data_IF_803457683488
#
_entry.id   IF_803457683488
#
_cell.length_a   1.000
_cell.length_b   1.000
_cell.length_c   1.000
_cell.angle_alpha   90.00
_cell.angle_beta   90.00
_cell.angle_gamma   90.00
#
_symmetry.space_group_name_H-M   'P 1'
#
loop_
_entity.id
_entity.type
_entity.pdbx_description
1 polymer ?
#
# COMPACT_ATOMS: atom_id res chain seq x y z
N UNK A 1 2.44 33.07 1.69
CA UNK A 1 4.10 32.06 1.84
C UNK A 1 4.53 30.92 1.26
N UNK A 2 4.47 31.15 0.21
CA UNK A 2 5.23 29.80 -0.39
C UNK A 2 5.14 28.44 -0.18
N UNK A 3 4.48 27.90 -0.18
CA UNK A 3 4.42 26.08 -0.01
C UNK A 3 5.62 25.51 -0.52
N UNK A 4 6.89 25.95 0.30
CA UNK A 4 7.95 25.06 -0.39
C UNK A 4 7.55 23.45 -0.85
N UNK A 5 7.76 23.34 -1.56
CA UNK A 5 7.10 22.09 -2.53
C UNK A 5 7.87 20.92 -1.99
N UNK A 6 6.64 20.25 -0.98
CA UNK A 6 7.11 18.62 -0.49
C UNK A 6 6.99 17.63 -1.88
N UNK A 7 8.83 17.59 -1.53
CA UNK A 7 9.62 16.56 -2.76
C UNK A 7 8.11 14.61 -2.78
N UNK A 8 7.80 14.81 -3.55
CA UNK A 8 6.52 13.41 -3.43
C UNK A 8 7.23 12.79 -4.10
N UNK A 9 7.66 11.00 -3.84
CA UNK A 9 7.73 9.98 -4.90
C UNK A 9 6.37 9.41 -4.27
N UNK A 10 5.55 9.06 -5.76
CA UNK A 10 4.41 8.00 -5.57
C UNK A 10 4.48 6.69 -6.14
N UNK A 11 4.51 5.37 -5.74
CA UNK A 11 4.78 4.39 -6.11
C UNK A 11 3.48 3.09 -6.19
N UNK A 12 2.84 3.26 -7.22
CA UNK A 12 1.93 2.28 -7.68
C UNK A 12 2.06 0.88 -8.01
N UNK A 13 1.04 -0.15 -7.89
CA UNK A 13 1.66 -1.40 -8.50
C UNK A 13 1.02 -2.72 -7.90
N UNK A 14 1.08 -3.99 -8.50
CA UNK A 14 0.21 -4.91 -7.97
C UNK A 14 0.56 -5.33 -6.56
N UNK A 15 0.01 -6.69 -5.90
CA UNK A 15 -0.14 -7.02 -4.79
C UNK A 15 1.54 -8.15 -4.78
N UNK A 16 2.41 -8.36 -4.27
CA UNK A 16 3.85 -8.64 -4.02
C UNK A 16 4.37 -8.17 -5.44
N UNK A 17 4.43 -6.87 -5.90
CA UNK A 17 5.72 -6.38 -6.34
C UNK A 17 6.83 -5.66 -5.76
N UNK A 18 7.04 -6.46 -4.81
CA UNK A 18 7.47 -5.49 -3.75
C UNK A 18 7.78 -4.26 -3.08
N UNK A 19 6.76 -3.44 -4.08
CA UNK A 19 6.80 -1.68 -3.92
C UNK A 19 7.39 -1.39 -2.13
N UNK A 20 6.35 -2.09 -1.28
CA UNK A 20 6.35 -1.60 0.42
C UNK A 20 7.60 -1.66 0.61
N UNK A 21 8.26 -3.15 0.49
CA UNK A 21 10.04 -3.06 0.42
C UNK A 21 11.25 -1.87 -0.26
N UNK A 22 10.15 -1.97 -1.39
CA UNK A 22 11.57 -0.94 -1.71
C UNK A 22 10.96 0.58 -1.69
N UNK A 23 9.46 1.05 -1.35
CA UNK A 23 9.25 2.41 -0.79
C UNK A 23 10.02 2.80 0.55
N UNK A 24 10.04 1.94 1.19
CA UNK A 24 10.37 1.86 2.76
C UNK A 24 11.91 2.33 3.01
N UNK A 25 12.86 1.21 2.25
CA UNK A 25 14.72 1.50 2.05
C UNK A 25 14.53 2.56 1.48
N UNK A 26 13.65 3.08 0.15
CA UNK A 26 14.29 4.38 -0.55
C UNK A 26 13.77 5.45 0.31
N UNK A 27 12.96 5.41 1.29
CA UNK A 27 12.31 6.51 2.28
C UNK A 27 13.49 6.63 3.16
N UNK A 28 14.13 5.58 3.76
CA UNK A 28 15.03 5.82 4.56
C UNK A 28 16.50 6.37 3.80
N UNK A 29 16.84 6.12 2.85
CA UNK A 29 18.07 6.32 1.85
C UNK A 29 17.78 8.26 1.79
N UNK A 30 16.77 8.21 1.27
CA UNK A 30 16.58 9.42 1.15
C UNK A 30 16.35 10.59 2.46
N UNK A 31 16.11 9.90 3.67
CA UNK A 31 15.37 10.57 4.60
C UNK A 31 14.38 11.42 4.46
N UNK A 32 13.31 10.39 3.85
CA UNK A 32 11.78 11.04 3.51
C UNK A 32 10.71 10.37 4.47
N UNK A 33 9.60 10.66 4.54
CA UNK A 33 8.34 10.31 5.60
C UNK A 33 7.81 9.15 4.73
N UNK A 34 7.86 8.04 5.28
CA UNK A 34 6.75 6.61 4.62
C UNK A 34 5.28 6.38 4.49
N UNK A 35 4.71 6.30 3.87
CA UNK A 35 3.62 5.96 3.37
C UNK A 35 3.01 4.53 2.89
N UNK A 36 2.90 3.68 4.10
CA UNK A 36 1.80 2.29 3.19
C UNK A 36 0.75 2.86 3.36
N UNK A 37 -0.38 3.02 2.42
CA UNK A 37 -1.69 3.08 2.38
C UNK A 37 -2.34 1.76 2.37
N UNK A 38 -1.82 0.40 1.84
CA UNK A 38 -2.13 -0.73 2.39
C UNK A 38 -2.22 -1.21 3.82
N UNK A 39 -1.52 -0.50 4.84
CA UNK A 39 -1.56 -0.53 6.04
C UNK A 39 -2.42 0.26 6.58
N UNK A 40 -3.06 1.24 6.28
CA UNK A 40 -3.55 2.33 6.87
C UNK A 40 -5.40 1.14 6.14
N UNK A 41 -5.51 0.56 4.98
CA UNK A 41 -6.97 -0.09 4.94
C UNK A 41 -6.61 -1.32 6.12
N UNK A 42 -5.34 -2.20 6.19
CA UNK A 42 -5.37 -3.16 6.75
C UNK A 42 -5.59 -2.90 8.58
N UNK A 43 -5.27 -1.70 8.62
CA UNK A 43 -5.78 -1.02 10.47
C UNK A 43 -6.88 -0.89 10.22
N UNK A 44 -7.42 -0.40 9.26
CA UNK A 44 -9.31 0.06 9.56
C UNK A 44 -10.11 -1.41 9.42
N UNK A 45 -9.53 -2.57 8.85
CA UNK A 45 -9.95 -3.46 8.49
C UNK A 45 -10.04 -4.30 10.01
N UNK A 46 -8.89 -4.54 10.55
CA UNK A 46 -8.90 -4.88 11.97
C UNK A 46 -9.64 -4.15 13.25
N UNK A 47 -9.64 -2.57 13.10
CA UNK A 47 -10.89 -2.10 13.43
C UNK A 47 -12.58 -2.98 13.41
N UNK A 48 -12.46 -2.89 12.31
CA UNK A 48 -14.01 -3.16 11.80
C UNK A 48 -14.89 -4.84 12.60
N UNK A 49 -13.51 -5.49 12.43
CA UNK A 49 -13.23 -6.58 12.52
C UNK A 49 -13.39 -6.67 14.11
N UNK A 50 -12.59 -5.93 14.74
CA UNK A 50 -13.09 -6.38 16.81
C UNK A 50 -14.03 -5.67 17.15
N UNK A 51 -14.80 -4.13 16.29
CA UNK A 51 -16.22 -3.95 16.56
C UNK A 51 -17.17 -5.11 16.09
N UNK A 52 -17.20 -5.84 15.52
CA UNK A 52 -18.01 -6.94 14.85
C UNK A 52 -19.04 -6.25 13.48
N UNK A 53 -18.72 -4.91 13.23
CA UNK A 53 -19.27 -4.26 11.71
C UNK A 53 -19.27 -5.34 10.47
N UNK A 54 -20.80 -5.25 10.15
CA UNK A 54 -20.41 -5.52 9.05
C UNK A 54 -20.81 -4.38 7.93
N UNK A 55 -20.10 -5.14 6.43
CA UNK A 55 -19.75 -4.47 5.10
C UNK A 55 -20.88 -3.12 5.28
N UNK A 56 -22.51 -3.98 5.10
CA UNK A 56 -23.48 -2.89 4.66
C UNK A 56 -23.59 -1.78 5.86
N UNK A 57 -23.04 -1.51 6.94
CA UNK A 57 -22.94 -0.73 8.00
C UNK A 57 -22.14 0.67 7.67
N UNK A 58 -22.18 1.33 6.18
CA UNK A 58 -20.72 2.24 5.98
C UNK A 58 -21.06 3.51 6.90
N UNK A 59 -22.36 4.37 7.29
CA UNK A 59 -22.30 5.32 8.39
C UNK A 59 -21.29 5.06 9.41
N UNK A 60 -21.80 3.80 10.31
CA UNK A 60 -20.65 3.31 11.24
C UNK A 60 -19.21 3.18 11.05
N UNK A 61 -19.38 2.63 10.13
CA UNK A 61 -17.52 2.17 9.18
C UNK A 61 -16.87 3.79 9.38
N UNK A 62 -17.88 4.69 9.03
CA UNK A 62 -17.11 5.97 8.93
C UNK A 62 -17.14 6.73 9.99
N UNK A 63 -18.09 6.45 10.78
CA UNK A 63 -18.12 6.78 12.12
C UNK A 63 -17.15 6.17 12.82
N UNK A 64 -16.57 4.96 13.53
CA UNK A 64 -15.39 4.45 13.62
C UNK A 64 -14.20 4.91 13.35
N UNK A 65 -13.78 5.71 11.76
CA UNK A 65 -13.19 6.56 11.53
C UNK A 65 -12.37 7.79 12.32
N UNK A 66 -13.20 8.09 12.52
CA UNK A 66 -13.52 9.19 13.61
C UNK A 66 -12.99 9.08 15.31
N UNK A 67 -12.66 7.70 15.58
CA UNK A 67 -13.19 7.57 17.42
C UNK A 67 -11.47 6.38 17.20
N UNK A 68 -10.80 6.11 16.17
CA UNK A 68 -9.66 5.20 15.92
C UNK A 68 -8.78 5.90 15.69
N UNK A 69 -7.31 5.89 16.70
CA UNK A 69 -6.26 6.69 16.36
C UNK A 69 -5.50 5.65 16.19
N UNK A 70 -4.79 5.88 14.37
CA UNK A 70 -4.02 5.22 13.86
C UNK A 70 -2.45 5.79 13.60
N UNK A 71 -1.34 5.34 14.03
CA UNK A 71 0.16 5.99 13.88
C UNK A 71 0.80 4.72 13.60
N UNK A 72 1.93 5.65 13.05
CA UNK A 72 2.82 4.31 12.12
C UNK A 72 4.36 5.20 13.27
N UNK A 73 5.27 4.44 13.44
CA UNK A 73 6.60 4.58 14.28
C UNK A 73 7.36 3.39 14.20
N UNK A 74 8.67 3.68 13.52
CA UNK A 74 9.57 2.91 12.75
C UNK A 74 8.68 1.59 11.71
N UNK A 75 8.92 0.51 12.27
CA UNK A 75 8.03 -0.45 11.75
C UNK A 75 7.12 -0.81 12.23
N UNK A 76 6.65 -0.67 13.79
CA UNK A 76 5.00 -0.53 13.65
C UNK A 76 4.32 0.04 13.64
N UNK A 77 3.02 -0.30 13.71
CA UNK A 77 1.41 0.04 13.31
C UNK A 77 0.84 -0.12 14.51
N UNK A 78 0.40 1.11 14.91
CA UNK A 78 -0.90 1.23 16.29
C UNK A 78 -2.08 1.52 16.07
N UNK A 79 -3.17 0.83 16.22
CA UNK A 79 -4.32 0.91 16.76
C UNK A 79 -4.35 1.60 18.11
N UNK A 80 -5.39 2.67 18.36
CA UNK A 80 -5.49 2.99 19.71
C UNK A 80 -4.29 3.27 20.77
N UNK A 81 -3.46 3.18 20.47
CA UNK A 81 -1.65 2.96 21.05
C UNK A 81 -1.24 1.61 21.33
N UNK A 82 -2.21 0.35 20.78
CA UNK A 82 -1.82 -0.73 20.86
C UNK A 82 -1.29 -0.96 19.46
N UNK A 83 0.04 -1.60 19.55
CA UNK A 83 0.81 -2.49 18.53
C UNK A 83 -0.17 -3.59 17.57
N UNK A 84 -0.42 -3.05 16.25
CA UNK A 84 -1.25 -4.28 16.10
C UNK A 84 -0.27 -4.93 14.43
N UNK A 85 1.13 -4.25 14.88
CA UNK A 85 2.35 -5.05 13.59
C UNK A 85 1.79 -6.38 12.72
N UNK A 86 1.25 -7.49 14.03
CA UNK A 86 1.21 -8.76 13.49
C UNK A 86 -0.17 -8.72 12.88
N UNK A 87 -1.04 -8.78 13.41
CA UNK A 87 -2.50 -8.93 13.14
C UNK A 87 -2.94 -8.22 11.74
N UNK A 88 -2.34 -6.60 11.78
CA UNK A 88 -3.03 -6.24 10.15
C UNK A 88 -2.40 -7.10 9.23
N UNK A 89 -1.73 -7.78 9.49
CA UNK A 89 -0.79 -9.15 8.64
C UNK A 89 -1.52 -10.59 8.12
N UNK A 90 -2.56 -10.62 9.11
CA UNK A 90 -2.98 -12.03 9.02
C UNK A 90 -4.08 -11.61 7.66
N UNK A 91 -4.22 -12.82 6.55
CA UNK A 91 -4.71 -13.37 5.80
C UNK A 91 -6.27 -12.63 5.74
N UNK A 92 -6.71 -13.20 6.96
CA UNK A 92 -8.27 -13.04 7.29
C UNK A 92 -8.80 -11.64 6.90
N UNK A 93 -7.80 -10.48 7.59
CA UNK A 93 -7.66 -8.95 8.19
C UNK A 93 -7.04 -8.37 6.57
N UNK A 94 -6.34 -9.02 5.30
CA UNK A 94 -5.73 -8.42 3.95
C UNK A 94 -7.13 -8.71 3.02
N UNK A 95 -7.64 -10.01 3.29
CA UNK A 95 -8.76 -10.01 2.51
C UNK A 95 -10.07 -8.91 2.97
N UNK A 96 -10.21 -8.35 4.01
CA UNK A 96 -11.12 -8.08 4.38
C UNK A 96 -10.54 -6.13 3.95
N UNK A 97 -9.43 -6.06 4.40
CA UNK A 97 -8.88 -4.61 3.79
C UNK A 97 -8.98 -4.34 2.34
N UNK A 98 -8.86 -5.36 1.24
CA UNK A 98 -9.19 -5.18 0.17
C UNK A 98 -10.89 -5.29 -0.18
N UNK A 99 -11.33 -5.83 0.54
CA UNK A 99 -12.81 -5.72 0.40
C UNK A 99 -12.88 -4.02 0.50
N UNK A 100 -12.96 -3.65 1.62
CA UNK A 100 -12.82 -2.01 2.16
C UNK A 100 -12.31 -1.29 1.25
N UNK A 101 -11.40 -1.19 0.87
CA UNK A 101 -10.62 -0.58 0.05
C UNK A 101 -11.55 -0.19 -1.54
N UNK A 102 -12.82 -1.09 -1.71
CA UNK A 102 -13.50 -0.35 -2.50
C UNK A 102 -14.72 0.43 -2.06
N UNK A 103 -14.99 0.60 -0.94
CA UNK A 103 -15.38 1.59 -0.69
C UNK A 103 -15.70 2.41 -0.94
N UNK A 104 -16.44 4.08 -1.63
CA UNK A 104 -15.88 4.59 -2.15
C UNK A 104 -15.81 6.01 -1.07
N UNK A 105 -16.65 6.16 -0.24
CA UNK A 105 -17.16 6.67 0.79
C UNK A 105 -15.89 7.03 2.46
N UNK A 106 -15.27 5.47 2.44
CA UNK A 106 -14.42 5.03 3.05
C UNK A 106 -13.09 6.01 2.18
N UNK A 107 -12.78 5.65 1.37
CA UNK A 107 -11.84 6.11 0.69
C UNK A 107 -11.98 7.44 0.46
N UNK A 108 -12.96 8.49 0.50
CA UNK A 108 -12.88 9.54 0.51
C UNK A 108 -12.54 10.42 1.74
N UNK A 109 -13.41 9.76 2.46
CA UNK A 109 -12.96 9.65 4.15
C UNK A 109 -11.53 9.76 4.74
N UNK A 110 -10.73 8.90 4.11
CA UNK A 110 -9.22 8.61 4.22
C UNK A 110 -8.22 9.43 3.46
N UNK A 111 -8.64 9.94 2.13
CA UNK A 111 -7.64 11.01 1.63
C UNK A 111 -6.92 11.82 2.28
N UNK A 112 -7.91 12.97 3.31
CA UNK A 112 -7.15 13.84 3.79
C UNK A 112 -5.61 13.20 4.72
N UNK A 113 -6.09 12.11 5.58
CA UNK A 113 -5.14 11.32 6.19
C UNK A 113 -3.90 11.38 5.62
N UNK A 114 -4.49 10.23 4.60
CA UNK A 114 -3.35 9.77 3.61
C UNK A 114 -2.85 11.06 3.21
N UNK A 115 -2.93 12.05 2.71
CA UNK A 115 -2.05 13.31 2.59
C UNK A 115 -1.40 14.50 3.61
N UNK A 116 -1.86 13.86 4.79
CA UNK A 116 -1.31 14.23 5.49
C UNK A 116 0.33 13.74 6.09
N UNK A 117 0.03 12.49 5.58
CA UNK A 117 1.37 11.89 5.66
C UNK A 117 2.83 12.82 4.57
N UNK A 118 2.62 13.63 3.71
CA UNK A 118 3.20 14.70 2.88
C UNK A 118 3.92 15.96 3.79
N UNK A 119 5.40 15.57 4.33
CA UNK A 119 5.81 17.01 5.43
C UNK A 119 7.17 16.93 5.02
N UNK A 120 7.68 17.85 5.08
CA UNK A 120 9.05 17.63 4.92
C UNK A 120 10.11 16.58 5.89
N UNK A 121 10.95 16.79 5.29
CA UNK A 121 12.04 16.73 4.18
C UNK A 121 11.07 16.37 2.51
N UNK A 122 10.41 15.50 2.74
CA UNK A 122 9.75 14.62 1.43
C UNK A 122 9.00 13.24 1.93
N UNK A 123 8.26 13.09 1.08
CA UNK A 123 7.62 11.87 1.36
C UNK A 123 8.04 10.44 0.00
N UNK A 124 7.78 9.17 0.59
CA UNK A 124 7.56 8.03 -0.38
C UNK A 124 5.99 7.45 0.17
N UNK A 125 5.61 7.12 -0.67
CA UNK A 125 3.80 6.59 -0.93
C UNK A 125 3.81 5.40 -1.39
N UNK A 126 3.32 4.42 -1.16
CA UNK A 126 2.94 3.28 -1.74
C UNK A 126 1.27 2.72 -1.45
N UNK A 127 1.01 2.30 -2.88
CA UNK A 127 -0.53 1.64 -3.23
C UNK A 127 -0.90 1.09 -4.17
N UNK A 128 -2.12 1.76 -4.46
CA UNK A 128 -2.71 1.32 -5.53
C UNK A 128 -3.04 2.43 -6.63
N UNK A 129 -3.32 3.55 -5.99
CA UNK A 129 -3.85 4.91 -6.79
C UNK A 129 -3.12 5.80 -6.06
N UNK A 130 -1.74 6.15 -5.95
CA UNK A 130 -1.17 7.07 -5.29
C UNK A 130 -0.93 8.11 -6.31
N UNK A 131 -0.30 7.33 -7.28
CA UNK A 131 -0.37 8.39 -8.59
C UNK A 131 -1.34 9.19 -9.53
N UNK A 132 -2.77 8.15 -8.97
CA UNK A 132 -3.43 8.44 -9.95
C UNK A 132 -4.89 9.54 -8.87
N UNK A 133 -5.02 8.83 -7.65
CA UNK A 133 -6.38 9.90 -7.09
C UNK A 133 -4.88 10.75 -5.47
N UNK A 134 -4.96 9.70 -4.48
CA UNK A 134 -3.59 10.93 -3.26
C UNK A 134 -2.90 11.91 -3.91
N UNK A 135 -2.03 11.59 -4.93
CA UNK A 135 -0.89 12.50 -4.79
C UNK A 135 -0.80 12.45 -6.27
N UNK A 136 -1.81 12.99 -6.77
CA UNK A 136 -1.96 12.45 -8.64
C UNK A 136 -0.76 13.97 -8.72
N UNK A 137 -0.38 15.14 -8.13
CA UNK A 137 1.09 16.20 -8.61
C UNK A 137 2.50 15.84 -7.92
N UNK A 138 2.23 14.54 -7.61
CA UNK A 138 3.79 13.63 -7.16
C UNK A 138 4.63 14.00 -8.14
N UNK A 139 6.11 14.62 -7.56
CA UNK A 139 6.90 14.97 -8.37
C UNK A 139 7.67 13.82 -9.00
N UNK A 140 7.79 12.74 -8.42
CA UNK A 140 8.26 11.34 -9.35
C UNK A 140 7.04 10.27 -9.03
N UNK A 141 6.42 10.07 -10.46
CA UNK A 141 5.65 8.77 -10.42
C UNK A 141 6.07 7.86 -10.91
N UNK A 142 6.12 6.43 -10.00
CA UNK A 142 6.67 5.05 -10.70
C UNK A 142 5.38 3.94 -10.63
N UNK A 143 5.45 2.93 -11.53
CA UNK A 143 4.28 1.62 -11.24
C UNK A 143 5.32 0.67 -11.52
N UNK A 144 5.79 -0.08 -10.43
CA UNK A 144 6.51 -1.15 -10.00
C UNK A 144 5.94 -2.56 -10.05
N UNK A 145 5.78 -2.69 -11.46
CA UNK A 145 5.65 -4.18 -11.87
C UNK A 145 6.35 -5.56 -11.66
N UNK A 146 5.76 -6.37 -11.71
CA UNK A 146 6.61 -7.69 -11.50
C UNK A 146 5.64 -9.23 -12.16
N UNK A 147 5.85 -10.32 -13.15
CA UNK A 147 5.18 -11.25 -13.10
C UNK A 147 4.10 -11.87 -12.01
N UNK A 148 3.30 -12.46 -12.66
CA UNK A 148 2.80 -13.14 -11.76
C UNK A 148 3.39 -14.43 -10.95
N UNK A 149 3.94 -15.12 -11.79
CA UNK A 149 5.33 -15.96 -11.25
C UNK A 149 6.58 -15.45 -10.35
N UNK A 150 7.00 -14.18 -10.79
CA UNK A 150 7.54 -13.75 -9.42
C UNK A 150 7.03 -13.48 -8.12
N UNK A 151 5.96 -13.13 -8.33
CA UNK A 151 5.24 -12.25 -7.08
C UNK A 151 5.01 -13.48 -6.22
N UNK A 152 4.43 -14.49 -6.93
CA UNK A 152 4.08 -15.96 -6.03
C UNK A 152 5.19 -16.81 -5.76
N UNK A 153 6.20 -16.51 -6.40
CA UNK A 153 7.58 -16.96 -5.74
C UNK A 153 8.34 -16.50 -4.13
N UNK A 154 8.42 -14.66 -4.39
CA UNK A 154 8.41 -14.44 -3.54
C UNK A 154 7.30 -14.15 -2.35
N UNK A 155 6.42 -14.35 -2.67
CA UNK A 155 4.78 -15.09 -1.69
C UNK A 155 5.27 -16.08 -0.93
N UNK A 156 5.04 -17.24 -2.04
CA UNK A 156 5.82 -18.87 -1.05
C UNK A 156 7.03 -18.62 -0.31
N UNK A 157 8.19 -18.35 -0.86
CA UNK A 157 9.45 -17.82 0.24
C UNK A 157 8.77 -17.21 1.59
N UNK A 158 8.10 -16.06 1.04
CA UNK A 158 7.62 -15.65 2.71
C UNK A 158 6.78 -16.51 3.82
N UNK A 159 6.07 -17.40 3.12
CA UNK A 159 5.32 -18.65 3.50
C UNK A 159 5.54 -19.59 4.43
N UNK A 160 6.46 -19.72 3.15
CA UNK A 160 7.41 -21.13 4.10
C UNK A 160 8.26 -20.22 5.21
N UNK A 161 9.25 -19.40 5.26
CA UNK A 161 9.81 -19.22 6.28
C UNK A 161 8.85 -18.72 7.77
N UNK A 162 7.44 -18.74 7.55
CA UNK A 162 6.41 -18.56 8.27
C UNK A 162 6.11 -19.89 8.62
N UNK A 163 6.85 -21.03 8.28
CA UNK A 163 6.33 -22.59 8.48
C UNK A 163 4.25 -22.88 7.77
N UNK A 164 4.46 -21.70 7.29
CA UNK A 164 3.22 -22.22 6.51
C UNK A 164 3.40 -23.67 5.04
N UNK A 165 2.54 -24.40 5.14
CA UNK A 165 2.71 -25.41 3.76
C UNK A 165 2.48 -24.91 2.47
N UNK A 166 2.27 -24.15 1.79
CA UNK A 166 1.39 -23.39 0.64
C UNK A 166 1.71 -24.16 -0.48
N UNK A 167 0.23 -24.08 -1.39
CA UNK A 167 0.91 -24.81 -2.88
C UNK A 167 1.03 -23.45 -3.72
N UNK A 168 2.10 -23.27 -4.81
CA UNK A 168 2.13 -22.39 -5.30
C UNK A 168 1.55 -21.78 -6.58
N UNK A 169 1.45 -22.80 -7.05
CA UNK A 169 0.08 -22.94 -8.27
C UNK A 169 -1.61 -22.05 -7.66
N UNK A 170 -1.53 -22.34 -6.37
CA UNK A 170 -2.76 -21.73 -5.44
C UNK A 170 -2.59 -20.11 -5.41
N UNK A 171 -1.47 -20.05 -5.07
CA UNK A 171 -0.91 -18.41 -4.82
C UNK A 171 -0.94 -17.46 -6.15
N UNK A 172 -0.45 -18.46 -7.25
CA UNK A 172 -0.47 -17.66 -8.64
C UNK A 172 -1.94 -17.71 -8.88
N UNK A 173 -3.22 -18.36 -8.56
CA UNK A 173 -4.36 -18.17 -8.63
C UNK A 173 -5.35 -16.85 -7.77
N UNK A 174 -4.40 -17.26 -6.47
CA UNK A 174 -4.75 -15.94 -5.68
C UNK A 174 -4.72 -14.46 -6.43
N UNK A 175 -3.40 -14.59 -6.37
CA UNK A 175 -2.77 -13.03 -6.86
C UNK A 175 -3.11 -12.66 -8.21
N UNK A 176 -3.30 -13.71 -9.29
CA UNK A 176 -4.57 -12.80 -10.17
C UNK A 176 -5.52 -12.49 -10.15
N UNK A 177 -6.05 -13.22 -9.17
CA UNK A 177 -7.29 -12.84 -8.69
C UNK A 177 -7.47 -11.42 -8.60
N UNK A 178 -6.55 -11.44 -7.41
CA UNK A 178 -6.24 -9.90 -6.67
C UNK A 178 -6.22 -9.34 -7.29
N UNK A 179 -5.36 -9.20 -8.60
CA UNK A 179 -4.86 -8.38 -9.55
C UNK A 179 -5.70 -7.93 -10.20
N UNK A 180 -7.17 -8.83 -10.78
CA UNK A 180 -7.94 -8.41 -11.43
C UNK A 180 -9.14 -7.27 -10.73
N UNK A 181 -9.40 -8.29 -9.62
CA UNK A 181 -10.20 -7.21 -8.44
C UNK A 181 -9.34 -5.86 -8.33
N UNK A 182 -8.25 -5.70 -8.40
CA UNK A 182 -7.40 -4.29 -8.46
C UNK A 182 -7.50 -3.21 -9.50
N UNK A 183 -7.15 -3.67 -10.65
CA UNK A 183 -7.94 -3.21 -12.09
C UNK A 183 -9.34 -3.07 -12.23
N UNK A 184 -10.37 -3.49 -12.04
CA UNK A 184 -11.78 -3.85 -12.16
C UNK A 184 -12.35 -3.21 -10.92
N UNK A 185 -12.05 -2.38 -10.10
CA UNK A 185 -12.53 -1.85 -9.32
C UNK A 185 -13.22 -0.66 -9.67
N UNK A 186 -14.71 -0.44 -9.70
CA UNK A 186 -15.33 0.61 -9.89
C UNK A 186 -14.75 1.95 -9.82
N UNK A 187 -14.32 2.18 -8.30
CA UNK A 187 -13.37 3.09 -7.66
C UNK A 187 -11.87 3.13 -7.18
N UNK A 188 -10.93 3.96 -7.67
CA UNK A 188 -9.68 4.14 -7.57
C UNK A 188 -9.26 2.92 -8.57
N UNK A 189 -9.53 2.32 -9.64
CA UNK A 189 -8.63 1.23 -10.60
C UNK A 189 -7.30 1.69 -9.82
N UNK A 190 -6.61 0.03 -9.73
CA UNK A 190 -5.03 0.03 -10.26
C UNK A 190 -5.12 0.36 -12.20
N UNK A 191 -4.19 1.68 -11.67
CA UNK A 191 -4.43 2.67 -13.47
C UNK A 191 -2.43 2.45 -13.25
N UNK A 192 -2.43 2.36 -14.76
CA UNK A 192 -1.04 3.09 -14.62
C UNK A 192 -1.44 4.61 -15.07
N UNK A 193 -0.46 5.41 -14.50
CA UNK A 193 -0.37 6.82 -14.77
C UNK A 193 0.23 7.29 -15.95
N UNK A 194 -0.25 8.12 -16.80
CA UNK A 194 0.59 8.81 -17.66
C UNK A 194 2.06 8.83 -18.07
N UNK A 195 2.07 9.68 -16.70
CA UNK A 195 3.74 10.23 -16.49
C UNK A 195 4.26 9.16 -15.86
N UNK A 196 3.74 7.99 -14.68
CA UNK A 196 4.42 6.95 -14.82
C UNK A 196 5.28 6.56 -14.99
N UNK A 197 6.65 6.06 -14.43
CA UNK A 197 7.89 5.37 -14.91
C UNK A 197 7.72 3.58 -14.81
N UNK A 198 7.32 3.14 -15.69
CA UNK A 198 7.18 1.61 -15.17
C UNK A 198 8.70 0.85 -15.20
N UNK A 199 8.61 0.11 -14.07
CA UNK A 199 9.73 -0.45 -13.48
C UNK A 199 9.35 -1.87 -13.68
N UNK A 200 9.63 -2.70 -14.29
CA UNK A 200 9.65 -4.23 -14.07
C UNK A 200 11.31 -4.72 -12.96
N UNK A 201 10.68 -5.33 -12.13
CA UNK A 201 11.56 -5.40 -11.12
C UNK A 201 12.12 -7.14 -11.17
N UNK A 202 11.53 -7.99 -11.97
CA UNK A 202 11.63 -9.80 -12.08
C UNK A 202 13.18 -9.40 -12.27
N UNK A 203 13.33 -10.79 -11.30
CA UNK A 203 15.03 -11.19 -11.12
C UNK A 203 15.71 -9.69 -10.37
N UNK A 204 14.87 -8.84 -10.51
CA UNK A 204 15.96 -7.38 -9.52
C UNK A 204 15.94 -7.87 -8.03
N UNK A 205 17.44 -7.31 -7.52
CA UNK A 205 17.27 -7.19 -6.34
C UNK A 205 16.36 -6.08 -5.48
N UNK A 206 16.33 -5.53 -4.64
CA UNK A 206 15.81 -4.33 -3.75
C UNK A 206 16.80 -2.89 -4.09
N UNK A 207 18.29 -3.81 -4.15
CA UNK A 207 19.23 -2.83 -3.98
C UNK A 207 19.01 -1.51 -5.60
N UNK A 208 19.18 -2.90 -6.79
CA UNK A 208 19.24 -2.69 -8.05
C UNK A 208 17.76 -1.78 -8.43
N UNK A 209 16.74 -2.18 -7.58
CA UNK A 209 14.83 -1.93 -8.32
C UNK A 209 15.41 -0.15 -7.62
N UNK A 210 15.98 0.07 -6.45
CA UNK A 210 16.24 1.18 -5.69
C UNK A 210 17.13 2.09 -6.67
N UNK A 211 17.67 2.03 -7.16
CA UNK A 211 18.98 2.53 -7.73
C UNK A 211 18.73 2.95 -9.21
N UNK A 212 17.85 2.23 -9.83
CA UNK A 212 16.61 2.66 -11.19
C UNK A 212 15.37 3.70 -10.93
N UNK A 213 15.22 3.72 -9.67
CA UNK A 213 14.70 5.24 -9.20
C UNK A 213 15.58 5.92 -8.45
N UNK A 214 16.42 5.73 -7.83
CA UNK A 214 17.39 7.24 -7.32
C UNK A 214 17.31 7.62 -8.80
N UNK A 215 18.33 7.00 -9.96
CA UNK A 215 18.50 7.42 -11.59
C UNK A 215 17.28 8.42 -11.74
N UNK A 216 16.21 8.48 -11.56
CA UNK A 216 15.44 8.97 -12.47
C UNK A 216 15.08 10.84 -11.27
N UNK A 217 15.52 10.77 -10.36
CA UNK A 217 15.31 11.80 -9.09
C UNK A 217 16.61 12.90 -10.09
N UNK A 218 17.28 12.82 -10.65
CA UNK A 218 18.36 13.61 -10.91
C UNK A 218 18.01 14.60 -12.32
#
# INVERSE_FOLDING_TARGET
>A
MSSEDIFTIAIDGPAGSGKGTVAKELSKILNYHYLDSGAIYRVIALAIHNKKLEFNQEKKIVELLKEIEISFEFDKTFLDGKDVSSEIREESISKLASKIAQNQELRKSLLSFQRSFAKKPGLVAEGRDMTTVVFPGADLKIYLDASVEERSKRRHKQLILKGNNVNIANLETEIALRDKQDKERVHSPLLIDDEAHIINNDGLSVEETINKILALIN
#
